data_IF_101088232875
#
_entry.id   IF_101088232875
#
_cell.length_a   1.000
_cell.length_b   1.000
_cell.length_c   1.000
_cell.angle_alpha   90.00
_cell.angle_beta   90.00
_cell.angle_gamma   90.00
#
_symmetry.space_group_name_H-M   'P 1'
#
loop_
_entity.id
_entity.type
_entity.pdbx_description
1 polymer ?
#
# COMPACT_ATOMS: atom_id res chain seq x y z
N UNK A 1 6.44 7.41 -11.48
CA UNK A 1 6.05 6.19 -11.38
C UNK A 1 7.15 5.46 -11.53
N UNK A 2 7.59 5.43 -12.77
CA UNK A 2 8.28 4.34 -13.19
C UNK A 2 9.61 4.66 -14.25
N UNK A 3 10.78 3.96 -13.71
CA UNK A 3 11.67 4.03 -15.38
C UNK A 3 12.02 2.96 -15.94
N UNK A 4 11.75 2.94 -17.48
CA UNK A 4 11.65 1.98 -18.39
C UNK A 4 12.94 1.85 -18.67
N UNK A 5 13.28 0.35 -19.06
CA UNK A 5 14.43 0.11 -20.05
C UNK A 5 14.58 -0.24 -21.06
N UNK A 6 14.07 0.39 -22.40
CA UNK A 6 13.65 -0.35 -23.83
C UNK A 6 15.02 -1.18 -24.37
N UNK A 7 16.23 -1.04 -23.46
CA UNK A 7 17.09 -1.81 -24.29
C UNK A 7 17.03 -3.07 -23.58
N UNK A 8 16.47 -3.20 -22.67
CA UNK A 8 15.94 -4.72 -21.60
C UNK A 8 15.31 -5.91 -22.36
N UNK A 9 14.28 -4.66 -23.52
CA UNK A 9 12.97 -5.29 -23.52
C UNK A 9 13.11 -6.02 -24.98
N UNK A 10 12.31 -7.43 -25.15
CA UNK A 10 12.18 -8.16 -25.88
C UNK A 10 11.63 -7.74 -27.48
N UNK A 11 12.81 -7.72 -28.39
CA UNK A 11 11.85 -7.32 -29.68
C UNK A 11 10.70 -7.36 -30.14
N UNK A 12 9.56 -6.76 -30.36
CA UNK A 12 8.42 -6.76 -30.73
C UNK A 12 7.72 -6.65 -29.54
N UNK A 13 7.84 -6.77 -28.18
CA UNK A 13 7.30 -6.64 -26.80
C UNK A 13 7.26 -4.87 -26.33
N UNK A 14 7.69 -3.92 -27.51
CA UNK A 14 7.61 -2.85 -26.78
C UNK A 14 6.88 -1.84 -26.67
N UNK A 15 5.17 -2.10 -27.13
CA UNK A 15 4.46 -1.69 -27.23
C UNK A 15 3.42 -1.89 -26.25
N UNK A 16 3.88 -2.83 -25.09
CA UNK A 16 3.24 -3.03 -23.72
C UNK A 16 4.25 -1.71 -22.84
N UNK A 17 4.68 -1.02 -23.23
CA UNK A 17 5.37 -0.30 -22.28
C UNK A 17 5.35 1.43 -22.78
N UNK A 18 4.38 1.46 -24.47
CA UNK A 18 3.95 2.68 -24.58
C UNK A 18 2.66 3.57 -23.51
N UNK A 19 3.07 4.77 -23.64
CA UNK A 19 1.97 5.24 -22.78
C UNK A 19 1.20 5.88 -24.09
N UNK A 20 -0.23 5.23 -23.58
CA UNK A 20 -1.39 6.02 -24.20
C UNK A 20 -2.06 7.23 -23.97
N UNK A 21 -2.31 7.50 -25.10
CA UNK A 21 -2.82 9.23 -25.09
C UNK A 21 -4.08 9.37 -23.42
N UNK A 22 -4.15 10.56 -23.30
CA UNK A 22 -5.19 11.13 -22.20
C UNK A 22 -6.30 11.04 -22.95
N UNK A 23 -6.47 11.54 -24.30
CA UNK A 23 -7.46 11.85 -24.93
C UNK A 23 -8.44 10.26 -25.44
N UNK A 24 -7.85 9.33 -24.85
CA UNK A 24 -8.12 7.70 -25.13
C UNK A 24 -8.52 7.05 -23.54
N UNK A 25 -7.72 7.85 -22.67
CA UNK A 25 -7.78 7.22 -21.34
C UNK A 25 -8.62 7.70 -20.49
N UNK A 26 -9.17 7.43 -19.12
CA UNK A 26 -10.53 7.79 -18.47
C UNK A 26 -9.75 7.20 -16.82
N UNK A 27 -8.51 8.27 -16.10
CA UNK A 27 -8.23 7.66 -14.89
C UNK A 27 -8.92 8.33 -13.82
N UNK A 28 -10.38 8.49 -13.49
CA UNK A 28 -11.29 9.58 -13.09
C UNK A 28 -10.41 10.11 -11.38
N UNK A 29 -9.33 10.75 -11.83
CA UNK A 29 -8.51 11.60 -10.64
C UNK A 29 -7.82 9.99 -10.16
N UNK A 30 -7.99 9.13 -10.37
CA UNK A 30 -7.44 7.77 -9.17
C UNK A 30 -6.00 8.00 -9.60
N UNK A 31 -5.12 7.76 -8.77
CA UNK A 31 -3.69 7.95 -8.90
C UNK A 31 -3.15 6.37 -9.37
N UNK A 32 -1.75 6.71 -9.72
CA UNK A 32 -1.02 5.52 -9.87
C UNK A 32 -0.65 4.47 -8.89
N UNK A 33 -1.43 3.57 -9.21
CA UNK A 33 -0.97 2.53 -7.43
C UNK A 33 0.32 1.41 -8.35
N UNK A 34 1.28 1.15 -7.54
CA UNK A 34 1.91 -0.03 -7.79
C UNK A 34 1.62 -1.13 -7.37
N UNK A 35 0.91 -1.36 -6.43
CA UNK A 35 -0.06 -2.60 -6.31
C UNK A 35 -1.13 -3.15 -7.11
N UNK A 36 -1.42 -2.36 -8.11
CA UNK A 36 -2.60 -2.56 -8.76
C UNK A 36 -2.30 -4.35 -9.91
N UNK A 37 -3.67 -5.05 -10.22
CA UNK A 37 -3.03 -6.18 -10.35
C UNK A 37 -2.89 -5.97 -11.95
N UNK A 38 -2.91 -5.26 -12.50
CA UNK A 38 -2.41 -4.68 -14.07
C UNK A 38 -1.17 -4.54 -14.20
N UNK A 39 -0.56 -4.02 -12.77
CA UNK A 39 0.64 -3.61 -12.73
C UNK A 39 1.63 -5.17 -13.28
N UNK A 40 2.63 -5.03 -14.55
CA UNK A 40 3.50 -5.61 -14.33
C UNK A 40 4.40 -6.22 -14.01
N UNK A 41 5.19 -6.95 -13.44
CA UNK A 41 6.17 -7.12 -12.84
C UNK A 41 8.03 -6.49 -13.43
N UNK A 42 9.35 -6.28 -12.36
CA UNK A 42 10.11 -5.72 -12.70
C UNK A 42 11.22 -6.17 -14.23
N UNK A 43 10.32 -7.55 -14.62
CA UNK A 43 11.19 -7.82 -15.34
C UNK A 43 10.38 -8.55 -16.77
N UNK A 44 9.17 -7.84 -17.10
CA UNK A 44 7.84 -8.70 -17.68
C UNK A 44 9.16 -8.15 -19.29
N UNK A 45 8.66 -9.15 -20.28
CA UNK A 45 9.06 -9.11 -21.65
C UNK A 45 10.51 -8.76 -21.39
N UNK A 46 11.58 -9.29 -20.67
CA UNK A 46 13.11 -9.09 -20.85
C UNK A 46 13.90 -10.13 -21.43
N UNK A 47 14.73 -9.36 -22.43
CA UNK A 47 14.96 -10.40 -23.05
C UNK A 47 16.66 -11.28 -22.65
N UNK A 48 16.69 -10.15 -21.31
CA UNK A 48 18.33 -10.63 -21.01
C UNK A 48 18.06 -10.97 -19.20
N UNK A 49 16.96 -11.20 -18.66
CA UNK A 49 16.55 -11.78 -17.39
C UNK A 49 17.02 -10.08 -16.34
N UNK A 50 17.34 -9.27 -17.35
CA UNK A 50 17.50 -7.92 -16.12
C UNK A 50 16.24 -7.43 -16.09
N UNK A 51 15.70 -6.22 -15.44
CA UNK A 51 14.75 -5.47 -15.49
C UNK A 51 14.32 -4.26 -16.68
N UNK A 52 13.59 -4.70 -16.75
CA UNK A 52 12.44 -3.63 -18.16
C UNK A 52 12.36 -2.26 -17.99
N UNK A 53 11.48 -2.34 -16.57
CA UNK A 53 11.14 -1.17 -15.42
C UNK A 53 11.25 -1.25 -13.96
N UNK A 54 11.48 0.00 -13.14
CA UNK A 54 11.67 -0.09 -11.77
C UNK A 54 10.83 0.92 -11.19
N UNK A 55 10.30 1.05 -10.38
CA UNK A 55 9.41 1.63 -9.42
C UNK A 55 10.56 3.37 -9.06
N UNK A 56 9.98 4.57 -9.36
CA UNK A 56 10.68 5.46 -8.96
C UNK A 56 11.35 5.99 -7.78
N UNK A 57 10.21 4.61 -6.91
CA UNK A 57 10.35 5.06 -5.37
C UNK A 57 11.20 3.14 -5.15
N UNK A 58 12.64 3.25 -4.86
CA UNK A 58 12.44 2.11 -4.78
C UNK A 58 12.23 0.88 -3.76
N UNK A 59 11.22 1.21 -2.88
CA UNK A 59 10.64 0.52 -1.70
C UNK A 59 9.77 -0.24 -2.52
N UNK A 60 9.14 0.20 -3.04
CA UNK A 60 7.73 -0.09 -4.33
C UNK A 60 8.52 -1.92 -5.09
N UNK A 61 9.52 -1.45 -5.08
CA UNK A 61 10.30 -2.90 -6.13
C UNK A 61 9.69 -4.11 -5.81
N UNK A 62 9.33 -4.51 -4.43
CA UNK A 62 8.40 -5.79 -4.56
C UNK A 62 7.16 -5.64 -4.67
N UNK A 63 6.40 -4.81 -3.90
CA UNK A 63 4.55 -4.34 -4.07
C UNK A 63 4.87 -4.87 -5.85
N UNK A 64 5.03 -4.34 -6.90
CA UNK A 64 4.84 -4.31 -8.73
C UNK A 64 4.70 -5.81 -9.09
N UNK A 65 3.69 -5.94 -9.75
CA UNK A 65 3.76 -7.39 -10.43
C UNK A 65 3.21 -8.54 -9.25
N UNK A 66 2.88 -7.73 -8.21
CA UNK A 66 1.71 -8.95 -7.38
C UNK A 66 0.48 -9.68 -8.35
N UNK A 67 0.45 -10.78 -7.98
CA UNK A 67 -0.44 -11.31 -8.80
C UNK A 67 -1.49 -11.84 -7.13
N UNK A 68 -2.18 -10.80 -6.61
CA UNK A 68 -3.09 -10.83 -5.19
C UNK A 68 -4.71 -10.40 -5.68
N UNK A 69 -4.69 -10.02 -6.97
CA UNK A 69 -6.09 -9.97 -7.68
C UNK A 69 -6.33 -8.14 -7.13
N UNK A 70 -7.49 -8.04 -7.65
CA UNK A 70 -7.93 -6.46 -7.62
C UNK A 70 -7.49 -5.59 -6.22
N UNK A 71 -6.83 -4.45 -6.62
CA UNK A 71 -6.55 -3.80 -5.49
C UNK A 71 -7.84 -2.74 -5.07
N UNK A 72 -7.89 -2.24 -4.10
CA UNK A 72 -9.12 -1.08 -3.63
C UNK A 72 -9.38 0.29 -4.78
N UNK A 73 -8.33 0.46 -5.22
CA UNK A 73 -8.04 1.09 -6.51
C UNK A 73 -8.03 0.81 -7.71
N UNK A 74 -8.21 -0.40 -8.20
CA UNK A 74 -8.40 -0.87 -9.52
C UNK A 74 -10.09 -1.40 -9.18
N UNK A 75 -10.89 -1.68 -8.05
CA UNK A 75 -12.28 -1.94 -7.30
C UNK A 75 -13.37 -0.45 -8.00
N UNK A 76 -11.90 0.84 -7.36
CA UNK A 76 -12.44 2.29 -7.51
C UNK A 76 -12.66 2.56 -8.87
N UNK A 77 -12.32 2.00 -9.63
CA UNK A 77 -12.12 2.77 -11.25
C UNK A 77 -13.13 2.16 -11.86
N UNK A 78 -12.97 0.62 -11.83
CA UNK A 78 -14.23 0.11 -12.16
C UNK A 78 -15.69 0.49 -11.52
N UNK A 79 -15.82 0.87 -10.10
CA UNK A 79 -16.99 1.63 -9.64
C UNK A 79 -17.55 2.82 -10.32
N UNK A 80 -16.57 3.77 -10.28
CA UNK A 80 -16.77 5.02 -11.62
C UNK A 80 -16.84 4.80 -12.36
N UNK A 81 -16.28 3.34 -13.26
CA UNK A 81 -17.25 3.66 -14.75
C UNK A 81 -17.98 3.02 -14.62
N UNK A 82 -18.07 1.77 -14.09
CA UNK A 82 -19.95 1.02 -14.44
C UNK A 82 -20.89 1.37 -13.29
N UNK A 83 -20.89 1.73 -11.79
CA UNK A 83 -21.69 2.37 -11.09
C UNK A 83 -22.57 3.33 -10.37
N UNK A 84 -21.95 4.50 -11.12
CA UNK A 84 -21.99 6.04 -10.08
C UNK A 84 -23.45 5.57 -10.49
N UNK A 85 -23.94 5.28 -11.58
CA UNK A 85 -25.42 6.19 -11.69
C UNK A 85 -26.71 4.86 -10.92
N UNK A 86 -25.86 3.80 -9.72
CA UNK A 86 -26.76 3.18 -9.15
C UNK A 86 -27.66 3.88 -8.31
N UNK A 87 -26.99 4.59 -7.64
CA UNK A 87 -27.64 5.26 -6.36
C UNK A 87 -27.65 7.02 -6.84
N UNK A 88 -29.24 7.39 -6.23
CA UNK A 88 -29.36 8.65 -6.52
C UNK A 88 -28.92 9.81 -5.82
N UNK A 89 -28.59 9.38 -4.52
CA UNK A 89 -28.38 10.49 -3.26
C UNK A 89 -26.65 10.57 -2.80
N UNK A 90 -26.17 11.24 -3.22
CA UNK A 90 -24.35 11.31 -3.28
C UNK A 90 -24.64 10.93 -1.31
N UNK A 91 -23.55 10.64 -1.07
CA UNK A 91 -22.84 10.23 0.08
C UNK A 91 -21.41 9.91 0.08
N UNK A 92 -21.14 10.96 1.26
CA UNK A 92 -19.43 11.32 0.81
C UNK A 92 -18.54 10.50 2.18
N UNK A 93 -17.66 9.47 0.91
CA UNK A 93 -16.64 9.00 1.88
C UNK A 93 -15.39 9.59 1.97
N UNK A 94 -14.92 8.88 3.45
CA UNK A 94 -13.35 9.37 3.66
C UNK A 94 -12.56 8.77 3.23
N UNK A 95 -11.40 9.32 3.94
CA UNK A 95 -10.11 8.52 3.71
C UNK A 95 -9.89 7.42 2.57
N UNK A 96 -10.49 8.13 1.43
CA UNK A 96 -10.04 7.49 0.13
C UNK A 96 -11.43 6.40 -0.24
N UNK A 97 -12.08 6.37 0.44
CA UNK A 97 -13.20 5.18 0.11
C UNK A 97 -14.25 5.66 -0.85
N UNK A 98 -15.05 4.95 -1.41
CA UNK A 98 -16.40 5.01 -2.67
C UNK A 98 -17.40 4.70 -2.28
N UNK A 99 -18.32 4.95 -2.56
CA UNK A 99 -20.09 4.70 -2.37
C UNK A 99 -20.19 3.23 -2.95
N UNK A 100 -20.54 2.61 -1.70
CA UNK A 100 -20.58 1.04 -2.24
C UNK A 100 -22.00 1.00 -3.53
N UNK A 101 -21.67 0.42 -4.28
CA UNK A 101 -22.54 0.08 -5.60
C UNK A 101 -23.57 -0.44 -5.35
N UNK A 102 -24.19 -1.44 -4.33
CA UNK A 102 -24.78 -2.47 -4.03
C UNK A 102 -25.49 -1.77 -2.82
N UNK A 103 -24.71 -0.98 -1.43
CA UNK A 103 -25.49 -0.53 -0.60
C UNK A 103 -25.46 1.44 -0.77
N UNK A 104 -26.62 1.45 -0.93
CA UNK A 104 -25.99 3.14 -1.75
C UNK A 104 -26.49 4.54 -0.21
N UNK A 105 -26.07 3.72 1.19
CA UNK A 105 -25.87 4.25 2.48
C UNK A 105 -24.75 3.80 2.75
N UNK A 106 -23.64 3.29 2.19
CA UNK A 106 -22.48 2.84 2.71
C UNK A 106 -21.62 3.34 1.71
N UNK A 107 -20.23 3.32 2.52
CA UNK A 107 -19.09 3.13 1.75
C UNK A 107 -18.19 1.94 1.53
N UNK A 108 -17.38 1.78 0.30
CA UNK A 108 -16.46 0.79 0.48
C UNK A 108 -15.24 1.56 1.26
N UNK A 109 -14.56 0.91 2.40
CA UNK A 109 -13.21 1.85 2.78
C UNK A 109 -12.16 0.53 2.63
N UNK A 110 -10.71 1.75 2.84
CA UNK A 110 -9.56 0.88 2.66
C UNK A 110 -9.34 0.67 3.83
N UNK A 111 -8.56 -0.76 3.65
CA UNK A 111 -8.41 -1.39 4.95
C UNK A 111 -7.49 -0.53 6.29
N UNK A 112 -8.47 -0.79 7.30
CA UNK A 112 -7.75 0.43 8.52
C UNK A 112 -8.99 1.50 8.85
N UNK A 113 -9.50 1.44 7.84
CA UNK A 113 -11.11 2.53 7.89
C UNK A 113 -12.11 2.00 8.15
N UNK A 114 -13.06 2.14 8.80
CA UNK A 114 -14.47 1.92 9.27
C UNK A 114 -15.54 2.70 9.21
N UNK A 115 -16.89 2.68 9.62
CA UNK A 115 -18.32 2.83 9.61
C UNK A 115 -18.77 3.31 8.32
N UNK A 116 -19.74 3.81 8.49
CA UNK A 116 -20.21 3.87 6.69
C UNK A 116 -20.06 4.66 6.10
N UNK A 117 -19.40 5.94 6.41
CA UNK A 117 -18.44 6.54 5.31
C UNK A 117 -16.95 6.49 5.72
N UNK A 118 -16.07 5.65 6.44
CA UNK A 118 -14.95 5.19 6.27
C UNK A 118 -14.43 6.56 6.91
N UNK A 119 -15.06 7.60 7.93
CA UNK A 119 -14.06 8.04 8.85
C UNK A 119 -13.68 7.91 9.98
N UNK A 120 -14.20 6.36 10.43
CA UNK A 120 -13.75 6.02 11.86
C UNK A 120 -12.22 5.31 11.79
N UNK A 121 -11.56 5.19 12.96
CA UNK A 121 -10.23 4.58 12.91
C UNK A 121 -10.59 3.24 13.62
N UNK A 122 -10.16 1.93 12.75
CA UNK A 122 -9.98 0.81 13.77
C UNK A 122 -9.79 0.71 15.08
N UNK A 123 -10.77 -0.21 15.67
CA UNK A 123 -10.85 -0.24 17.52
C UNK A 123 -9.65 -1.41 17.26
N UNK A 124 -9.61 -1.08 18.93
CA UNK A 124 -8.19 -1.89 19.75
C UNK A 124 -8.49 -2.84 19.32
N UNK A 125 -7.75 -4.66 19.44
CA UNK A 125 -8.12 -5.79 19.39
C UNK A 125 -7.73 -6.51 20.55
N UNK A 126 -7.51 -7.43 20.65
CA UNK A 126 -7.11 -9.00 21.67
C UNK A 126 -6.00 -9.69 21.27
N UNK A 127 -5.70 -9.26 19.73
CA UNK A 127 -4.93 -10.00 18.81
C UNK A 127 -4.15 -9.12 18.42
N UNK A 128 -4.29 -7.68 18.06
CA UNK A 128 -3.43 -7.02 17.43
C UNK A 128 -2.77 -5.85 18.18
N UNK A 129 -3.66 -5.80 19.49
CA UNK A 129 -3.17 -4.98 20.61
C UNK A 129 -3.84 -3.27 19.98
N UNK A 130 -3.04 -2.36 20.42
CA UNK A 130 -3.30 -0.82 19.81
C UNK A 130 -3.28 -0.84 18.58
N UNK A 131 -4.52 -0.14 18.04
CA UNK A 131 -4.69 -0.12 16.54
C UNK A 131 -4.67 1.15 16.20
N UNK A 132 -3.98 2.32 17.18
CA UNK A 132 -4.02 3.44 16.89
C UNK A 132 -2.69 4.21 17.48
N UNK A 133 -1.53 4.37 17.49
CA UNK A 133 -0.24 4.77 18.38
C UNK A 133 0.16 6.29 18.39
N UNK A 134 0.10 6.95 18.99
CA UNK A 134 0.52 8.79 18.69
C UNK A 134 1.82 8.80 19.04
N UNK A 135 2.56 9.44 18.03
CA UNK A 135 4.12 9.82 18.50
C UNK A 135 4.59 11.10 19.04
N UNK A 136 4.32 11.24 20.36
CA UNK A 136 4.60 12.63 20.70
C UNK A 136 5.96 13.20 20.52
N UNK A 137 6.18 14.42 20.77
CA UNK A 137 7.81 15.06 20.83
C UNK A 137 8.36 14.92 21.24
N UNK A 138 9.53 14.69 20.75
CA UNK A 138 10.84 14.10 21.35
C UNK A 138 10.29 12.35 22.27
N UNK A 139 9.93 11.67 21.88
CA UNK A 139 9.66 10.45 21.89
C UNK A 139 9.43 9.14 20.79
N UNK A 140 10.29 8.20 21.20
CA UNK A 140 9.90 7.31 19.84
C UNK A 140 8.75 6.03 20.41
N UNK A 141 8.14 6.14 19.52
CA UNK A 141 6.69 4.83 19.39
C UNK A 141 7.25 3.24 19.00
N UNK A 142 7.40 2.39 19.08
CA UNK A 142 7.93 0.90 19.04
C UNK A 142 6.65 0.29 18.56
N UNK A 143 6.93 -0.64 17.69
CA UNK A 143 5.29 -1.78 17.26
C UNK A 143 6.07 -2.80 17.23
N UNK A 144 5.95 -3.77 17.61
CA UNK A 144 6.05 -5.58 17.59
C UNK A 144 4.72 -6.21 17.03
N UNK A 145 4.96 -6.97 16.51
CA UNK A 145 3.67 -8.10 15.92
C UNK A 145 4.37 -9.21 15.22
N UNK A 146 3.49 -10.37 15.97
CA UNK A 146 4.84 -11.32 15.48
C UNK A 146 3.20 -12.31 15.84
N UNK A 147 3.28 -13.35 14.39
CA UNK A 147 2.10 -14.75 14.47
C UNK A 147 1.77 -14.80 13.30
N UNK A 148 0.84 -15.69 13.19
CA UNK A 148 -0.31 -15.63 12.08
C UNK A 148 -1.35 -14.75 12.41
N UNK A 149 -2.06 -14.08 11.35
CA UNK A 149 -2.74 -13.09 11.46
C UNK A 149 -2.52 -12.23 10.52
N UNK A 150 -3.36 -10.74 10.48
CA UNK A 150 -3.69 -9.61 9.61
C UNK A 150 -4.16 -8.65 10.45
N UNK A 151 -3.01 -7.72 11.18
CA UNK A 151 -2.74 -6.42 11.95
C UNK A 151 -2.78 -5.26 11.57
N UNK A 152 -3.41 -4.13 11.72
CA UNK A 152 -3.41 -3.00 10.82
C UNK A 152 -3.29 -2.06 12.29
N UNK A 153 -2.27 -1.25 12.04
CA UNK A 153 -1.51 -0.15 12.74
C UNK A 153 -1.64 1.47 12.34
N UNK A 154 -2.14 2.48 12.94
CA UNK A 154 -2.29 3.39 12.32
C UNK A 154 -1.74 3.93 13.87
N UNK A 155 -0.39 5.02 12.65
CA UNK A 155 1.15 5.87 13.46
C UNK A 155 0.99 7.33 13.34
N UNK A 156 0.32 7.79 14.45
CA UNK A 156 0.14 9.32 13.81
C UNK A 156 1.23 10.14 14.85
N UNK A 157 1.84 11.56 14.15
CA UNK A 157 2.18 12.60 15.08
C UNK A 157 1.30 13.45 15.72
N UNK A 158 1.68 14.03 16.45
CA UNK A 158 0.46 14.79 17.66
C UNK A 158 1.75 16.20 17.06
N UNK A 159 2.54 16.10 16.64
CA UNK A 159 2.99 17.60 15.95
C UNK A 159 2.84 17.85 14.68
N UNK A 160 2.07 17.55 14.14
CA UNK A 160 1.67 16.70 12.55
C UNK A 160 2.60 17.26 12.14
N UNK A 161 3.79 16.57 12.13
CA UNK A 161 5.19 16.31 11.49
C UNK A 161 5.40 15.36 10.78
N UNK A 162 6.02 14.84 9.54
CA UNK A 162 6.86 13.84 9.19
C UNK A 162 7.63 12.42 10.21
N UNK A 163 6.72 11.51 9.67
CA UNK A 163 8.11 10.66 10.80
C UNK A 163 8.76 9.90 10.27
N UNK A 164 9.83 9.46 10.98
CA UNK A 164 11.01 8.79 10.68
C UNK A 164 10.15 6.96 10.83
N UNK A 165 10.75 6.59 9.78
CA UNK A 165 9.82 5.16 10.22
C UNK A 165 11.55 4.41 10.10
N UNK A 166 11.69 3.29 11.44
CA UNK A 166 12.82 2.33 11.71
C UNK A 166 12.71 1.40 11.60
N UNK A 167 12.37 0.10 10.16
CA UNK A 167 12.43 -1.00 10.33
C UNK A 167 13.58 -1.48 11.43
N UNK A 168 13.21 -2.02 12.21
CA UNK A 168 14.55 -2.78 12.76
C UNK A 168 15.11 -3.98 12.26
N UNK A 169 14.05 -4.81 12.42
CA UNK A 169 13.72 -6.55 11.54
C UNK A 169 12.47 -6.51 11.09
N UNK A 170 12.61 -7.68 10.33
CA UNK A 170 11.49 -8.43 9.99
C UNK A 170 11.67 -9.35 9.65
N UNK A 171 10.55 -10.52 9.55
CA UNK A 171 10.88 -11.73 9.06
C UNK A 171 9.58 -12.03 8.66
N UNK A 172 9.24 -12.63 7.41
CA UNK A 172 8.22 -13.40 6.38
C UNK A 172 8.56 -14.09 5.86
N UNK A 173 8.63 -15.31 5.92
CA UNK A 173 8.58 -16.69 5.75
C UNK A 173 7.41 -17.17 5.33
N UNK A 174 7.22 -18.14 4.42
CA UNK A 174 8.10 -18.01 2.79
C UNK A 174 7.66 -16.98 2.41
N UNK A 175 8.44 -16.71 1.11
CA UNK A 175 8.14 -15.59 0.30
C UNK A 175 9.58 -16.09 -1.11
N UNK A 176 9.55 -14.73 -1.65
CA UNK A 176 10.14 -14.74 -2.88
C UNK A 176 11.37 -13.25 -2.90
N UNK A 177 12.15 -13.60 -3.56
CA UNK A 177 13.00 -12.43 -3.90
C UNK A 177 12.87 -11.45 -4.41
N UNK A 178 12.14 -11.40 -5.73
CA UNK A 178 11.98 -10.63 -6.43
C UNK A 178 10.67 -9.67 -5.97
N UNK A 179 9.74 -10.31 -5.70
CA UNK A 179 8.32 -10.25 -5.14
C UNK A 179 7.89 -10.77 -3.68
N UNK A 180 6.90 -9.82 -3.29
CA UNK A 180 6.28 -10.19 -1.81
C UNK A 180 4.90 -10.44 -2.44
N UNK A 181 4.61 -12.03 -1.47
CA UNK A 181 2.98 -12.20 -1.54
C UNK A 181 2.01 -11.50 -0.69
N UNK A 182 1.14 -11.06 -0.56
CA UNK A 182 0.07 -9.94 -0.12
C UNK A 182 0.01 -10.02 1.46
N UNK A 183 -0.41 -11.39 1.25
CA UNK A 183 -1.08 -12.49 2.64
C UNK A 183 0.28 -12.58 3.48
N UNK A 184 1.55 -12.61 3.34
CA UNK A 184 2.39 -12.91 4.45
C UNK A 184 3.67 -11.72 3.67
N UNK A 185 3.49 -10.61 3.77
CA UNK A 185 4.13 -9.65 3.81
C UNK A 185 3.84 -8.40 5.10
N UNK A 186 4.43 -7.50 4.82
CA UNK A 186 4.61 -6.28 6.01
C UNK A 186 4.06 -5.31 4.89
N UNK A 187 3.16 -4.52 4.56
CA UNK A 187 3.08 -3.51 4.04
C UNK A 187 3.32 -2.13 4.74
N UNK A 188 3.78 -0.88 4.33
CA UNK A 188 3.89 0.29 4.95
C UNK A 188 3.28 0.99 4.02
N UNK A 189 1.99 2.17 4.42
CA UNK A 189 1.66 2.74 3.52
C UNK A 189 2.48 4.41 3.87
N UNK A 190 3.30 4.63 3.96
CA UNK A 190 4.10 6.29 4.00
C UNK A 190 3.51 7.47 3.17
N UNK A 191 3.06 7.25 2.05
CA UNK A 191 2.36 8.36 1.62
C UNK A 191 1.04 9.28 1.93
N UNK A 192 0.59 10.44 1.28
CA UNK A 192 -0.27 11.05 2.05
C UNK A 192 -1.20 10.45 1.79
N UNK A 193 -1.97 9.86 0.67
CA UNK A 193 -2.47 9.26 -0.03
C UNK A 193 -3.02 7.83 0.61
N UNK A 194 -3.68 7.19 1.46
CA UNK A 194 -4.08 6.05 2.08
C UNK A 194 -4.52 4.79 1.28
N UNK A 195 -5.01 5.39 0.04
CA UNK A 195 -5.92 4.66 -0.50
C UNK A 195 -5.05 3.30 -1.53
N UNK A 196 -3.38 4.44 -2.29
CA UNK A 196 -2.65 3.79 -2.79
C UNK A 196 -2.25 2.33 -1.94
N UNK A 197 -1.74 1.18 -2.43
CA UNK A 197 -0.80 0.23 -1.69
C UNK A 197 0.30 0.64 -1.63
N UNK A 198 0.46 0.13 -0.08
CA UNK A 198 2.01 0.26 0.62
C UNK A 198 3.04 -0.32 -0.49
N UNK A 199 4.58 0.22 0.10
CA UNK A 199 5.75 -0.95 0.04
C UNK A 199 5.39 -1.87 0.51
N UNK A 200 6.02 -3.15 0.15
CA UNK A 200 5.39 -4.08 0.40
C UNK A 200 7.39 -4.89 0.84
N UNK A 201 7.09 -5.45 1.75
CA UNK A 201 8.39 -6.59 2.28
C UNK A 201 7.87 -7.34 3.31
N UNK A 202 9.12 -8.46 3.09
CA UNK A 202 9.08 -9.88 3.08
C UNK A 202 10.47 -10.70 3.05
N UNK A 203 10.38 -11.77 3.44
CA UNK A 203 11.76 -12.36 3.74
C UNK A 203 12.70 -11.97 5.32
N UNK A 204 13.76 -11.61 5.06
CA UNK A 204 14.36 -11.12 6.42
C UNK A 204 15.22 -9.55 6.21
N UNK A 205 14.52 -8.93 6.24
CA UNK A 205 15.19 -7.42 6.09
C UNK A 205 15.23 -6.66 7.56
N UNK A 206 16.54 -5.88 7.53
CA UNK A 206 17.15 -5.00 8.81
C UNK A 206 17.34 -4.13 8.73
N UNK A 207 17.37 -2.75 9.59
CA UNK A 207 18.14 -1.93 9.48
C UNK A 207 17.70 -0.36 8.70
N UNK A 208 16.27 -0.92 7.71
CA UNK A 208 16.18 0.56 6.90
C UNK A 208 15.21 1.78 7.56
N UNK A 209 15.68 2.84 6.89
CA UNK A 209 14.55 4.16 7.81
C UNK A 209 14.06 4.45 6.79
N UNK A 210 12.63 4.77 6.76
CA UNK A 210 12.00 5.34 5.60
C UNK A 210 11.15 6.48 6.01
N UNK A 211 11.41 7.90 5.07
CA UNK A 211 10.78 9.25 5.64
C UNK A 211 9.04 9.12 5.16
N UNK A 212 7.77 9.28 6.28
CA UNK A 212 6.72 9.91 5.65
C UNK A 212 6.71 10.54 4.67
N UNK A 213 5.51 10.96 3.60
CA UNK A 213 5.60 12.25 3.14
C UNK A 213 4.37 13.23 3.98
N UNK A 214 3.87 12.80 4.88
CA UNK A 214 2.91 13.27 6.15
C UNK A 214 2.99 12.60 7.58
N UNK A 215 2.20 13.31 8.40
CA UNK A 215 1.89 12.72 9.83
C UNK A 215 1.11 11.60 10.06
N UNK A 216 0.91 10.72 9.30
CA UNK A 216 0.25 9.84 9.27
C UNK A 216 0.67 8.48 8.20
N UNK A 217 1.10 7.12 9.08
CA UNK A 217 1.63 5.88 8.30
C UNK A 217 0.59 4.85 9.12
N UNK A 218 0.65 3.83 7.73
CA UNK A 218 -0.14 2.58 8.14
C UNK A 218 0.57 1.75 7.99
N UNK A 219 0.73 0.77 9.21
CA UNK A 219 1.14 0.07 8.94
C UNK A 219 0.26 -1.29 8.90
N UNK A 220 0.57 -2.55 8.16
CA UNK A 220 0.03 -3.66 7.72
C UNK A 220 0.65 -4.95 7.88
N UNK A 221 0.80 -5.65 8.99
CA UNK A 221 1.26 -6.64 9.26
C UNK A 221 0.37 -7.81 8.43
N UNK A 222 0.36 -9.11 7.58
CA UNK A 222 -0.21 -9.92 7.39
C UNK A 222 1.27 -11.01 7.20
N UNK A 223 0.31 -12.51 8.01
CA UNK A 223 1.15 -13.23 7.77
C UNK A 223 0.60 -15.02 8.04
N UNK A 224 1.09 -16.00 7.24
CA UNK A 224 0.32 -16.81 7.20
C UNK A 224 1.20 -18.15 7.76
N UNK A 225 2.07 -17.67 8.73
CA UNK A 225 3.15 -18.11 9.90
C UNK A 225 3.12 -17.88 11.21
N UNK A 226 3.35 -18.69 12.19
CA UNK A 226 3.06 -18.44 13.95
C UNK A 226 4.31 -17.55 13.64
N UNK A 227 5.68 -17.70 12.95
CA UNK A 227 7.16 -17.66 13.28
C UNK A 227 7.43 -16.11 12.68
N UNK A 228 6.57 -15.48 11.84
CA UNK A 228 6.68 -14.27 11.20
C UNK A 228 6.95 -13.00 12.17
N UNK A 229 7.62 -12.23 12.12
CA UNK A 229 7.02 -10.76 12.60
C UNK A 229 8.01 -9.56 12.27
N UNK A 230 7.59 -8.54 12.99
CA UNK A 230 8.03 -7.14 12.81
C UNK A 230 8.49 -6.38 13.79
N UNK A 231 9.54 -5.62 14.00
CA UNK A 231 9.99 -4.94 14.91
C UNK A 231 10.33 -2.73 14.39
N UNK A 232 9.56 -2.32 14.37
CA UNK A 232 9.55 -1.22 14.01
C UNK A 232 9.93 0.04 15.14
N UNK A 233 10.18 1.17 14.48
CA UNK A 233 10.27 2.44 15.75
C UNK A 233 9.76 3.15 14.80
N UNK A 234 9.24 4.93 15.22
CA UNK A 234 8.80 5.88 14.88
C UNK A 234 8.79 7.11 15.91
N UNK A 235 9.31 7.88 15.30
CA UNK A 235 9.83 9.18 15.75
C UNK A 235 9.49 10.64 14.85
N UNK A 236 9.34 11.11 15.20
CA UNK A 236 8.93 12.59 14.76
C UNK A 236 10.14 13.20 14.15
N UNK A 237 9.94 13.48 12.81
CA UNK A 237 11.35 14.29 12.30
C UNK A 237 11.62 15.67 12.52
N UNK A 238 12.98 15.87 13.15
CA UNK A 238 12.75 17.28 14.06
C UNK A 238 12.76 18.46 12.53
N UNK A 239 12.02 19.24 12.70
CA UNK A 239 12.00 20.74 12.14
C UNK A 239 12.93 21.15 12.44
#
# INVERSE_FOLDING_TARGET
YLTIFMSNVEEGFENNFFKTDFSETISYGIPYDYGSDMHYRTNAFSKNGEPTMLPTDPLYKKTIGMDAGLTFLDAKILNEHHCQHKCIRPIKCYNGGYRNPNDCFSCKCIAGFEGSDCSKMPDDSMECGDAVRKVSKNKTVRLYSRGKGSCIYHIKSETNSTLKITLTEIVYFPGFKSTCVLENSLEIKYYNDKSLTGALFCLSEKNRTIVSQGDHVIVHHRSTQGTNFMLMQFENVKN
#
